data_IF_878464736274
#
_entry.id   IF_878464736274
#
_cell.length_a   1.000
_cell.length_b   1.000
_cell.length_c   1.000
_cell.angle_alpha   90.00
_cell.angle_beta   90.00
_cell.angle_gamma   90.00
#
_symmetry.space_group_name_H-M   'P 1'
#
loop_
_entity.id
_entity.type
_entity.pdbx_description
1 polymer ?
#
# COMPACT_ATOMS: atom_id res chain seq x y z
N UNK A 1 -3.23 -2.64 12.22
CA UNK A 1 -4.33 -1.97 11.39
C UNK A 1 -5.34 -1.04 12.12
N UNK A 2 -6.19 0.17 11.52
CA UNK A 2 -6.52 1.09 12.42
C UNK A 2 -8.22 1.42 11.21
N UNK A 3 -9.53 1.30 12.28
CA UNK A 3 -10.50 1.44 11.60
C UNK A 3 -10.62 3.25 11.53
N UNK A 4 -10.75 3.92 10.68
CA UNK A 4 -11.06 5.59 10.97
C UNK A 4 -11.41 5.96 12.19
N UNK A 5 -12.01 5.45 12.66
CA UNK A 5 -12.12 6.61 14.04
C UNK A 5 -11.24 6.48 15.07
N UNK A 6 -10.32 5.05 14.65
CA UNK A 6 -9.05 4.83 15.71
C UNK A 6 -7.68 5.35 15.08
N UNK A 7 -7.62 5.58 13.92
CA UNK A 7 -6.69 6.75 13.23
C UNK A 7 -6.34 8.06 13.54
N UNK A 8 -8.07 8.37 13.59
CA UNK A 8 -8.26 10.15 14.00
C UNK A 8 -7.70 10.11 15.05
N UNK A 9 -7.65 9.79 16.05
CA UNK A 9 -7.18 9.59 17.35
C UNK A 9 -5.23 9.61 17.05
N UNK A 10 -4.58 9.52 16.28
CA UNK A 10 -3.33 9.26 15.95
C UNK A 10 -2.70 10.79 15.46
N UNK A 11 -1.94 11.16 15.32
CA UNK A 11 -1.13 12.50 14.49
C UNK A 11 -1.47 12.14 13.52
N UNK A 12 -1.70 13.61 12.30
CA UNK A 12 -1.91 13.21 11.18
C UNK A 12 -0.28 13.24 10.31
N UNK A 13 0.55 13.31 10.97
CA UNK A 13 1.81 12.70 10.54
C UNK A 13 2.37 11.25 10.20
N UNK A 14 1.09 10.66 10.71
CA UNK A 14 1.67 9.25 10.90
C UNK A 14 0.03 8.57 10.40
N UNK A 15 -0.79 9.17 10.14
CA UNK A 15 -2.28 8.69 9.05
C UNK A 15 -2.77 9.19 8.37
N UNK A 16 -2.16 10.34 7.83
CA UNK A 16 -2.35 11.13 6.66
C UNK A 16 -3.54 12.32 7.06
N UNK A 17 -4.03 13.30 6.50
CA UNK A 17 -4.50 14.13 6.82
C UNK A 17 -6.03 14.01 6.43
N UNK A 18 -6.21 12.93 5.34
CA UNK A 18 -7.80 12.16 4.48
C UNK A 18 -8.43 11.49 5.46
N UNK A 19 -7.24 10.39 6.28
CA UNK A 19 -7.92 10.01 7.51
C UNK A 19 -8.79 10.84 8.39
N UNK A 20 -8.32 11.91 8.73
CA UNK A 20 -8.91 12.52 9.94
C UNK A 20 -10.36 13.14 8.66
N UNK A 21 -10.03 13.48 7.74
CA UNK A 21 -11.19 14.22 7.03
C UNK A 21 -12.12 13.23 7.10
N UNK A 22 -12.07 11.66 6.36
CA UNK A 22 -12.98 10.92 6.44
C UNK A 22 -13.73 10.10 7.44
N UNK A 23 -12.95 10.03 8.47
CA UNK A 23 -13.25 9.92 9.93
C UNK A 23 -14.16 11.41 10.18
N UNK A 24 -14.18 11.83 10.19
CA UNK A 24 -15.46 13.51 10.39
C UNK A 24 -16.12 13.54 9.49
N UNK A 25 -16.71 12.63 8.66
CA UNK A 25 -18.08 12.53 7.91
C UNK A 25 -18.93 12.33 8.56
N UNK A 26 -20.03 12.74 8.70
CA UNK A 26 -21.42 12.22 9.46
C UNK A 26 -22.03 10.82 9.36
N UNK A 27 -21.22 10.33 7.95
CA UNK A 27 -21.57 9.29 7.71
C UNK A 27 -19.69 8.65 7.13
N UNK A 28 -19.43 8.13 7.95
CA UNK A 28 -17.76 7.95 7.59
C UNK A 28 -17.89 6.43 7.04
N UNK A 29 -17.21 6.00 5.83
CA UNK A 29 -16.73 4.61 4.63
C UNK A 29 -16.58 3.65 5.44
N UNK A 30 -16.92 2.72 5.54
CA UNK A 30 -16.27 1.57 5.53
C UNK A 30 -14.81 1.53 4.90
N UNK A 31 -13.78 1.04 5.63
CA UNK A 31 -12.69 1.05 5.42
C UNK A 31 -11.64 1.10 7.04
N UNK A 32 -10.47 0.98 6.34
CA UNK A 32 -9.35 0.67 7.37
C UNK A 32 -8.20 1.19 6.94
N UNK A 33 -7.21 1.98 8.09
CA UNK A 33 -5.69 2.50 7.33
C UNK A 33 -5.30 1.14 7.83
N UNK A 34 -4.41 0.76 6.60
CA UNK A 34 -3.04 0.22 7.42
C UNK A 34 -2.09 1.38 7.27
N UNK A 35 -1.55 0.83 8.37
CA UNK A 35 -0.12 1.77 9.08
C UNK A 35 0.99 1.15 8.13
N UNK A 36 2.11 2.48 7.80
CA UNK A 36 3.02 2.58 7.36
C UNK A 36 4.14 1.49 8.03
N UNK A 37 4.12 0.89 9.22
CA UNK A 37 4.51 -0.18 9.81
C UNK A 37 4.67 -1.69 9.32
N UNK A 38 3.35 -1.75 8.66
CA UNK A 38 2.69 -2.84 8.44
C UNK A 38 3.52 -3.00 7.52
N UNK A 39 3.54 -1.73 6.17
CA UNK A 39 4.17 -2.52 4.92
C UNK A 39 5.49 -2.35 4.97
N UNK A 40 6.41 -1.38 6.30
CA UNK A 40 7.85 -1.51 6.16
C UNK A 40 8.60 -3.08 6.75
N UNK A 41 7.13 -3.47 7.78
CA UNK A 41 7.79 -4.95 8.06
C UNK A 41 7.14 -6.06 6.81
N UNK A 42 6.57 -5.73 6.27
CA UNK A 42 6.71 -6.64 4.90
C UNK A 42 7.82 -6.64 3.71
N UNK A 43 8.00 -5.28 3.63
CA UNK A 43 9.54 -5.15 2.97
C UNK A 43 10.76 -5.81 3.93
N UNK A 44 10.96 -5.81 4.80
CA UNK A 44 11.66 -6.09 5.60
C UNK A 44 12.15 -7.61 6.26
N UNK A 45 10.42 -8.14 6.40
CA UNK A 45 10.41 -9.74 6.60
C UNK A 45 11.06 -10.39 5.30
N UNK A 46 11.12 -9.93 4.17
CA UNK A 46 11.25 -10.99 2.99
C UNK A 46 12.97 -10.07 2.47
N UNK A 47 13.77 -9.20 3.15
CA UNK A 47 14.69 -8.61 2.63
C UNK A 47 14.84 -7.75 1.45
N UNK A 48 13.29 -7.51 1.22
CA UNK A 48 13.48 -6.48 -0.34
C UNK A 48 14.09 -5.48 -0.33
N UNK A 49 14.59 -4.52 0.93
CA UNK A 49 15.13 -3.38 0.91
C UNK A 49 16.46 -3.52 0.26
N UNK A 50 17.48 -4.78 0.91
CA UNK A 50 18.34 -5.21 -0.05
C UNK A 50 18.46 -5.44 -1.69
N UNK A 51 17.51 -6.49 -1.50
CA UNK A 51 17.27 -6.88 -3.00
C UNK A 51 17.18 -6.15 -3.94
N UNK A 52 16.40 -4.80 -3.85
CA UNK A 52 16.16 -3.31 -4.58
C UNK A 52 17.16 -2.92 -4.43
N UNK A 53 17.96 -2.86 -3.63
CA UNK A 53 19.11 -1.66 -3.19
C UNK A 53 19.77 -2.21 -4.52
N UNK A 54 20.26 -3.53 -4.52
CA UNK A 54 21.07 -4.65 -5.57
C UNK A 54 20.69 -4.23 -6.70
N UNK A 55 19.35 -3.77 -7.20
CA UNK A 55 18.53 -4.04 -8.46
C UNK A 55 18.99 -2.42 -9.19
N UNK A 56 19.21 -1.78 -8.36
CA UNK A 56 19.19 -0.46 -8.64
C UNK A 56 20.27 -0.11 -8.49
N UNK A 57 21.77 -0.87 -8.12
CA UNK A 57 23.11 -0.13 -7.68
C UNK A 57 23.73 0.27 -9.25
N UNK A 58 23.83 0.24 -10.08
CA UNK A 58 23.91 0.56 -11.38
C UNK A 58 23.36 2.12 -11.73
N UNK A 59 22.63 2.62 -11.03
CA UNK A 59 21.73 3.77 -11.36
C UNK A 59 22.86 5.36 -11.11
N UNK A 60 23.37 5.90 -11.73
CA UNK A 60 23.48 7.05 -11.22
C UNK A 60 22.63 7.88 -11.28
N UNK A 61 22.34 8.75 -10.28
CA UNK A 61 21.24 9.38 -10.10
C UNK A 61 21.01 10.87 -10.83
N UNK A 62 22.85 11.39 -10.86
CA UNK A 62 23.33 12.62 -11.60
C UNK A 62 22.77 12.36 -12.96
N UNK A 63 22.68 11.09 -13.34
CA UNK A 63 22.50 10.88 -15.25
C UNK A 63 21.40 9.31 -15.26
N UNK A 64 20.40 9.74 -15.35
CA UNK A 64 19.51 8.81 -15.30
C UNK A 64 19.40 8.68 -16.64
N UNK A 65 19.38 7.06 -16.79
CA UNK A 65 19.03 6.64 -18.19
C UNK A 65 17.44 5.91 -17.95
N UNK A 66 16.32 6.55 -18.30
CA UNK A 66 14.85 6.25 -18.43
C UNK A 66 15.03 4.91 -19.31
N UNK A 67 15.39 4.76 -20.13
CA UNK A 67 15.09 3.38 -21.01
C UNK A 67 16.28 1.83 -20.40
N UNK A 68 17.13 2.48 -19.53
CA UNK A 68 17.76 1.64 -19.07
C UNK A 68 17.23 1.49 -17.50
N UNK A 69 16.19 2.38 -16.84
CA UNK A 69 15.15 2.09 -15.43
C UNK A 69 14.28 1.82 -15.76
N UNK A 70 13.57 1.74 -16.72
CA UNK A 70 12.42 1.28 -17.04
C UNK A 70 11.96 -0.44 -16.57
N UNK A 71 13.16 -1.43 -16.80
CA UNK A 71 13.26 -2.59 -16.86
C UNK A 71 13.54 -2.98 -15.64
N UNK A 72 14.26 -2.07 -15.05
CA UNK A 72 14.47 -2.24 -13.21
C UNK A 72 12.84 -1.74 -12.46
N UNK A 73 12.66 -0.97 -13.38
CA UNK A 73 11.65 -0.53 -12.23
C UNK A 73 9.99 -1.92 -12.64
N UNK A 74 9.59 -2.32 -13.18
CA UNK A 74 9.21 -3.37 -13.83
C UNK A 74 9.51 -4.82 -13.26
N UNK A 75 11.38 -5.04 -13.03
CA UNK A 75 11.62 -6.22 -11.71
C UNK A 75 11.20 -6.13 -10.51
N UNK A 76 11.32 -4.41 -9.68
CA UNK A 76 11.05 -4.18 -8.56
C UNK A 76 9.63 -4.10 -8.52
N UNK A 77 9.06 -3.98 -9.21
CA UNK A 77 7.17 -4.35 -8.93
C UNK A 77 6.86 -5.63 -9.00
N UNK A 78 7.16 -6.56 -9.98
CA UNK A 78 7.30 -7.95 -9.73
C UNK A 78 8.02 -8.56 -8.53
N UNK A 79 8.81 -8.27 -7.82
CA UNK A 79 9.65 -8.43 -6.92
C UNK A 79 8.91 -8.17 -5.38
N UNK A 80 7.80 -7.04 -5.27
CA UNK A 80 6.82 -6.27 -4.28
C UNK A 80 5.59 -7.38 -4.57
N UNK A 81 5.62 -7.80 -5.81
CA UNK A 81 4.23 -8.51 -6.19
C UNK A 81 4.16 -10.04 -5.97
N UNK A 82 5.32 -10.22 -5.69
CA UNK A 82 5.47 -11.74 -5.84
C UNK A 82 6.02 -12.14 -4.18
N UNK A 83 6.78 -11.20 -3.70
CA UNK A 83 7.53 -11.92 -1.99
C UNK A 83 6.25 -11.84 -1.21
N UNK A 84 6.36 -13.12 -0.51
CA UNK A 84 5.13 -13.64 0.64
C UNK A 84 5.02 -12.52 1.70
N UNK A 85 3.91 -12.13 2.36
CA UNK A 85 3.84 -11.95 3.72
C UNK A 85 3.74 -12.74 4.63
N UNK A 86 4.87 -12.54 5.63
CA UNK A 86 4.42 -13.80 6.94
C UNK A 86 3.12 -14.47 7.18
N UNK A 87 2.90 -15.34 7.46
CA UNK A 87 1.55 -15.93 7.62
C UNK A 87 0.82 -14.98 9.22
N UNK A 88 1.54 -14.79 10.25
CA UNK A 88 0.92 -13.93 11.09
C UNK A 88 0.53 -12.06 10.28
N UNK A 89 1.16 -11.69 9.89
CA UNK A 89 1.07 -10.52 8.92
C UNK A 89 -0.57 -10.80 8.30
N UNK A 90 -0.16 -11.64 7.39
CA UNK A 90 -1.62 -11.98 6.33
C UNK A 90 -3.13 -12.53 7.38
N UNK A 91 -2.96 -13.15 8.34
CA UNK A 91 -3.53 -13.03 9.48
C UNK A 91 -4.08 -11.92 10.10
N UNK A 92 -3.43 -11.29 10.31
CA UNK A 92 -3.76 -9.93 11.29
C UNK A 92 -4.61 -8.78 10.45
N UNK A 93 -3.99 -9.00 8.36
CA UNK A 93 -4.55 -8.05 7.44
C UNK A 93 -6.36 -8.67 7.33
N UNK A 94 -6.50 -10.23 7.21
CA UNK A 94 -7.69 -10.66 7.04
C UNK A 94 -8.67 -10.36 8.61
N UNK A 95 -8.10 -10.43 9.38
CA UNK A 95 -8.73 -10.26 10.71
C UNK A 95 -9.46 -9.00 10.93
N UNK A 96 -8.35 -7.74 10.18
CA UNK A 96 -8.67 -6.17 10.02
C UNK A 96 -9.95 -6.04 9.10
N UNK A 97 -10.00 -6.79 8.28
CA UNK A 97 -10.47 -6.91 6.89
C UNK A 97 -12.12 -7.14 7.30
N UNK A 98 -12.24 -7.92 7.93
CA UNK A 98 -13.47 -8.59 8.72
C UNK A 98 -13.90 -7.47 9.52
N UNK A 99 -13.00 -7.56 10.82
CA UNK A 99 -13.41 -6.06 11.94
C UNK A 99 -13.86 -4.43 10.78
N UNK A 100 -13.74 -4.44 9.88
CA UNK A 100 -13.89 -3.09 9.03
C UNK A 100 -15.32 -3.66 8.19
N UNK A 101 -16.23 -4.81 8.17
CA UNK A 101 -16.82 -4.88 6.99
C UNK A 101 -16.37 -4.99 5.62
N UNK A 102 -15.27 -5.41 5.51
CA UNK A 102 -14.31 -5.23 4.43
C UNK A 102 -13.90 -6.95 3.62
N UNK A 103 -14.63 -7.89 4.47
CA UNK A 103 -14.69 -9.07 4.18
C UNK A 103 -15.31 -9.78 3.08
N UNK A 104 -16.20 -8.88 2.55
CA UNK A 104 -16.86 -9.09 1.18
C UNK A 104 -17.32 -8.17 -0.54
N UNK A 105 -17.35 -8.23 -1.07
CA UNK A 105 -17.49 -7.29 -1.80
C UNK A 105 -16.14 -6.84 -2.24
N UNK A 106 -16.75 -5.32 -2.76
CA UNK A 106 -15.25 -4.47 -3.62
C UNK A 106 -14.43 -3.98 -2.50
N UNK A 107 -13.20 -4.07 -2.79
CA UNK A 107 -12.42 -2.88 -1.91
C UNK A 107 -11.23 -2.26 -2.90
N UNK A 108 -11.12 -0.94 -2.43
CA UNK A 108 -10.41 -0.23 -2.97
C UNK A 108 -9.55 0.31 -2.22
N UNK A 109 -7.72 -0.04 -2.24
CA UNK A 109 -6.76 -0.34 -1.78
C UNK A 109 -6.02 1.43 -2.44
N UNK A 110 -5.64 2.35 -1.88
CA UNK A 110 -4.73 3.62 -2.02
C UNK A 110 -3.70 4.53 -1.25
N UNK A 111 -2.88 5.56 -1.85
CA UNK A 111 -2.18 6.09 -0.45
C UNK A 111 -3.10 7.18 -0.17
N UNK A 112 -3.17 7.45 1.02
CA UNK A 112 -4.08 8.84 1.38
C UNK A 112 -3.55 10.31 0.25
N UNK A 113 -4.65 10.79 -0.16
CA UNK A 113 -4.42 11.79 -0.72
C UNK A 113 -3.56 11.62 -2.59
N UNK A 114 -3.80 10.11 -2.76
CA UNK A 114 -3.07 9.98 -4.15
C UNK A 114 -4.26 9.63 -5.04
N UNK A 115 -2.88 9.64 -6.53
CA UNK A 115 -3.65 9.57 -7.41
C UNK A 115 -4.29 8.28 -7.78
N UNK A 116 -3.48 7.31 -7.52
CA UNK A 116 -3.85 5.95 -8.44
C UNK A 116 -4.55 5.29 -6.82
N UNK A 117 -5.54 4.34 -7.49
CA UNK A 117 -6.13 3.38 -6.45
C UNK A 117 -6.28 1.43 -7.16
N UNK A 118 -5.96 0.48 -6.45
CA UNK A 118 -5.92 -0.24 -6.77
C UNK A 118 -7.46 -0.75 -6.28
N UNK A 119 -8.09 -1.89 -6.88
CA UNK A 119 -9.34 -2.59 -7.11
C UNK A 119 -9.44 -3.91 -6.96
N UNK A 120 -10.11 -4.24 -6.18
CA UNK A 120 -10.51 -5.52 -5.56
C UNK A 120 -11.80 -6.04 -5.77
N UNK A 121 -12.44 -6.39 -7.16
CA UNK A 121 -13.42 -6.28 -7.60
C UNK A 121 -14.75 -7.36 -6.59
N UNK A 122 -14.22 -7.94 -6.26
CA UNK A 122 -14.73 -9.21 -5.34
C UNK A 122 -14.20 -10.12 -4.21
N UNK A 123 -14.32 -9.58 -3.26
CA UNK A 123 -13.47 -9.83 -1.80
C UNK A 123 -14.02 -10.74 -1.41
N UNK A 124 -13.71 -12.11 -0.76
CA UNK A 124 -14.55 -13.34 -0.21
C UNK A 124 -13.22 -13.52 0.60
N UNK A 125 -14.00 -14.06 1.95
CA UNK A 125 -12.99 -14.62 2.45
C UNK A 125 -12.14 -15.90 2.07
N UNK A 126 -10.66 -15.37 2.72
CA UNK A 126 -10.16 -14.73 4.27
C UNK A 126 -9.98 -13.79 3.59
N UNK A 127 -10.02 -13.15 2.18
CA UNK A 127 -9.52 -11.61 1.80
C UNK A 127 -8.37 -11.67 1.00
N UNK A 128 -8.14 -12.46 0.51
CA UNK A 128 -6.82 -12.50 -0.44
C UNK A 128 -6.96 -11.68 -1.67
N UNK A 129 -8.34 -11.42 -2.36
CA UNK A 129 -8.08 -10.69 -3.41
C UNK A 129 -7.48 -8.66 -2.94
N UNK A 130 -8.21 -8.42 -1.63
CA UNK A 130 -7.87 -7.19 -1.06
C UNK A 130 -6.21 -7.15 -0.68
N UNK A 131 -5.61 -8.53 0.01
CA UNK A 131 -4.23 -8.15 -0.16
C UNK A 131 -3.67 -8.34 -1.40
N UNK A 132 -3.98 -8.99 -2.27
CA UNK A 132 -3.40 -8.72 -3.87
C UNK A 132 -3.50 -7.23 -4.48
N UNK A 133 -4.55 -6.28 -4.31
CA UNK A 133 -4.48 -5.00 -4.19
C UNK A 133 -3.59 -4.07 -3.43
N UNK A 134 -3.73 -4.24 -2.38
CA UNK A 134 -2.86 -4.01 -1.15
C UNK A 134 -1.33 -3.65 -1.98
N UNK A 135 -0.93 -5.26 -2.29
CA UNK A 135 0.90 -5.03 -2.94
C UNK A 135 1.05 -4.62 -4.81
N UNK A 136 -0.23 -4.59 -5.07
CA UNK A 136 -0.55 -4.09 -6.43
C UNK A 136 -0.04 -2.36 -5.99
N UNK A 137 -0.96 -2.10 -5.09
CA UNK A 137 -0.66 -0.40 -4.72
C UNK A 137 0.93 -0.41 -4.28
N UNK A 138 1.46 -1.23 -3.17
CA UNK A 138 3.16 -1.19 -2.93
C UNK A 138 3.95 -1.14 -4.29
N UNK A 139 3.32 -2.17 -5.21
CA UNK A 139 4.48 -1.89 -6.13
C UNK A 139 4.13 -0.90 -6.91
N UNK A 140 3.22 0.01 -7.12
CA UNK A 140 3.21 1.31 -7.97
C UNK A 140 4.32 2.26 -7.48
N UNK A 141 4.71 2.41 -6.55
CA UNK A 141 5.96 2.94 -5.75
C UNK A 141 7.08 2.39 -6.45
N UNK A 142 6.44 2.01 -7.04
CA UNK A 142 8.41 1.39 -8.45
C UNK A 142 8.12 1.64 -10.11
N UNK A 143 6.89 2.24 -10.17
CA UNK A 143 6.81 2.80 -11.34
C UNK A 143 7.60 3.66 -11.64
N UNK A 144 8.19 4.14 -13.05
CA UNK A 144 9.10 5.17 -13.77
C UNK A 144 9.40 6.41 -12.60
N UNK A 145 8.02 6.97 -12.75
CA UNK A 145 7.94 8.25 -12.48
C UNK A 145 8.13 8.21 -10.89
N UNK A 146 7.63 7.03 -10.03
CA UNK A 146 7.72 7.24 -8.45
C UNK A 146 9.06 6.73 -7.93
N UNK A 147 9.66 6.50 -8.89
CA UNK A 147 11.47 5.67 -9.03
C UNK A 147 12.39 7.08 -9.21
N UNK A 148 11.92 7.67 -10.51
CA UNK A 148 12.67 9.12 -10.61
C UNK A 148 12.02 10.54 -9.94
N UNK A 149 11.25 10.24 -8.76
CA UNK A 149 10.98 11.36 -7.89
C UNK A 149 11.27 10.77 -7.07
N UNK A 150 11.99 10.00 -6.74
CA UNK A 150 12.47 9.43 -5.06
C UNK A 150 13.78 9.57 -5.28
N UNK A 151 14.49 9.29 -6.40
CA UNK A 151 16.25 10.08 -7.23
C UNK A 151 16.50 11.20 -7.55
N UNK A 152 15.73 12.30 -7.80
CA UNK A 152 15.91 13.61 -7.71
C UNK A 152 15.64 14.18 -6.27
N UNK A 153 14.61 13.91 -5.61
CA UNK A 153 14.31 14.14 -4.25
C UNK A 153 15.21 13.78 -2.88
N UNK A 154 15.66 12.59 -3.23
CA UNK A 154 16.55 12.35 -2.14
C UNK A 154 18.18 11.58 -2.72
N UNK A 155 18.19 10.98 -4.21
CA UNK A 155 19.36 10.87 -4.45
C UNK A 155 19.39 9.35 -4.18
N UNK A 156 18.14 8.46 -4.55
CA UNK A 156 18.07 6.87 -4.09
C UNK A 156 16.90 6.44 -3.96
N UNK A 157 17.64 5.32 -4.31
CA UNK A 157 15.69 4.00 -4.24
C UNK A 157 15.17 3.72 -2.65
N UNK A 158 15.44 4.37 -1.82
CA UNK A 158 14.99 4.01 -0.29
C UNK A 158 14.36 2.94 0.23
N UNK A 159 14.09 2.52 0.95
CA UNK A 159 12.52 2.30 1.49
C UNK A 159 11.36 3.32 1.84
N UNK A 160 10.76 3.98 1.64
CA UNK A 160 9.56 4.91 1.78
C UNK A 160 8.50 4.40 2.10
N UNK A 161 8.38 2.90 3.16
CA UNK A 161 6.71 2.96 3.43
C UNK A 161 6.14 3.70 3.88
N UNK A 162 4.49 4.03 3.76
CA UNK A 162 3.60 4.82 3.67
C UNK A 162 2.18 3.85 3.84
N UNK A 163 1.49 5.07 4.78
CA UNK A 163 0.11 4.47 4.58
C UNK A 163 -0.71 4.37 3.82
N UNK A 164 -1.60 2.75 3.92
CA UNK A 164 -2.61 2.31 3.03
C UNK A 164 -4.11 2.48 3.11
N UNK A 165 -4.61 3.24 2.59
CA UNK A 165 -6.02 3.31 3.21
C UNK A 165 -7.06 1.81 2.10
N UNK A 166 -7.64 1.16 3.05
CA UNK A 166 -8.80 0.42 2.26
C UNK A 166 -10.02 0.86 2.49
N UNK A 167 -10.88 0.68 1.13
CA UNK A 167 -12.31 1.23 1.19
C UNK A 167 -13.28 0.14 1.05
N UNK A 168 -14.70 0.37 1.19
CA UNK A 168 -15.39 -0.41 0.27
C UNK A 168 -15.81 0.28 -0.84
N UNK A 169 -16.12 -0.52 -1.90
CA UNK A 169 -15.83 -0.04 -3.11
C UNK A 169 -17.43 0.69 -3.07
N UNK A 170 -18.28 1.13 -4.20
CA UNK A 170 -19.38 1.90 -4.50
C UNK A 170 -20.66 0.78 -4.74
N UNK A 171 -20.19 -0.69 -4.85
CA UNK A 171 -21.31 -1.61 -4.66
C UNK A 171 -21.17 -2.20 -3.73
N UNK A 172 -20.41 -2.22 -2.68
CA UNK A 172 -20.07 -3.18 -1.28
C UNK A 172 -21.60 -2.87 0.02
N UNK A 173 -22.57 -3.15 -0.81
CA UNK A 173 -23.90 -2.94 0.42
C UNK A 173 -23.17 -3.56 1.23
N UNK A 174 -23.34 -3.34 2.86
CA UNK A 174 -23.67 -3.80 3.87
C UNK A 174 -24.52 -4.87 4.04
N UNK A 175 -23.76 -6.64 3.82
CA UNK A 175 -24.41 -7.53 4.04
C UNK A 175 -24.83 -7.62 5.61
N UNK A 176 -26.14 -7.64 6.23
CA UNK A 176 -26.30 -7.45 7.32
C UNK A 176 -26.12 -8.30 8.15
#
# INVERSE_FOLDING_TARGET
MLTFAEAARRPVAEVGAETHRLAALEAPPRGLLIPAAFEEAYYRGVNLPETLGRLFVGVNPARIDEDALEPLCAQAQLLVRTSALMDDAVQLLYRALGNAGLSTGEVQARRPDGPWSEVAPRVTPPGTAALHAVKRLWARDWDLESVLERLDTSGGVGLEARPTLLLAGPGSAATP
#
